data_IF_373598131933
#
_entry.id   IF_373598131933
#
_cell.length_a   1.000
_cell.length_b   1.000
_cell.length_c   1.000
_cell.angle_alpha   90.00
_cell.angle_beta   90.00
_cell.angle_gamma   90.00
#
_symmetry.space_group_name_H-M   'P 1'
#
loop_
_entity.id
_entity.type
_entity.pdbx_description
1 polymer ?
#
# COMPACT_ATOMS: atom_id res chain seq x y z
N UNK A 1 5.16 26.23 9.66
CA UNK A 1 4.19 24.98 9.42
C UNK A 1 4.32 23.82 9.89
N UNK A 2 2.69 23.33 10.25
CA UNK A 2 2.23 22.40 10.91
C UNK A 2 1.85 21.03 9.57
N UNK A 3 2.52 20.19 9.40
CA UNK A 3 2.22 19.08 8.15
C UNK A 3 1.59 17.79 8.84
N UNK A 4 0.03 17.49 8.58
CA UNK A 4 -0.13 16.10 8.65
C UNK A 4 0.54 15.43 7.65
N UNK A 5 0.99 14.01 7.65
CA UNK A 5 1.16 12.90 7.05
C UNK A 5 0.95 11.59 7.19
N UNK A 6 -0.52 11.53 6.32
CA UNK A 6 -0.98 10.31 6.48
C UNK A 6 -0.35 9.28 5.56
N UNK A 7 -0.38 8.31 6.54
CA UNK A 7 1.41 7.60 6.20
C UNK A 7 1.56 5.78 6.90
N UNK A 8 3.09 5.45 6.76
CA UNK A 8 3.18 4.24 6.83
C UNK A 8 4.52 3.37 5.76
N UNK A 9 4.08 4.28 4.79
CA UNK A 9 5.27 4.00 3.56
C UNK A 9 6.17 4.09 3.85
N UNK A 10 7.35 3.86 2.53
CA UNK A 10 8.68 4.45 2.86
C UNK A 10 8.90 6.11 2.59
N UNK A 11 8.01 6.16 1.67
CA UNK A 11 8.28 7.92 1.37
C UNK A 11 7.64 8.65 2.20
N UNK A 12 6.50 8.73 3.01
CA UNK A 12 5.88 8.92 4.08
C UNK A 12 6.77 8.92 4.80
N UNK A 13 7.72 8.54 5.22
CA UNK A 13 9.08 8.21 6.21
C UNK A 13 10.09 9.09 6.12
N UNK A 14 10.78 8.84 4.77
CA UNK A 14 11.37 9.98 3.98
C UNK A 14 11.26 11.20 4.28
N UNK A 15 9.91 11.78 4.31
CA UNK A 15 9.37 12.97 3.94
C UNK A 15 9.39 13.74 5.41
N UNK A 16 8.66 12.78 6.21
CA UNK A 16 8.69 13.29 8.02
C UNK A 16 10.45 13.65 8.09
N UNK A 17 11.18 12.67 8.12
CA UNK A 17 12.70 13.07 7.98
C UNK A 17 12.88 14.79 7.69
N UNK A 18 12.56 14.77 6.23
CA UNK A 18 13.19 15.83 5.27
C UNK A 18 12.54 17.23 6.03
N UNK A 19 10.90 17.14 6.46
CA UNK A 19 10.26 18.24 6.68
C UNK A 19 10.45 18.53 8.30
N UNK A 20 11.11 17.46 9.37
CA UNK A 20 11.24 18.09 10.70
C UNK A 20 12.89 18.59 10.71
N UNK A 21 13.93 18.30 9.88
CA UNK A 21 15.25 18.65 9.36
C UNK A 21 14.91 20.03 8.90
N UNK A 22 14.20 20.61 8.41
CA UNK A 22 13.67 21.78 7.76
C UNK A 22 12.81 22.51 9.36
N UNK A 23 12.70 21.98 10.43
CA UNK A 23 12.41 22.85 11.66
C UNK A 23 10.55 22.26 11.44
N UNK A 24 10.20 21.92 10.80
CA UNK A 24 8.36 21.91 10.53
C UNK A 24 7.75 20.89 11.72
N UNK A 25 7.00 21.42 12.25
CA UNK A 25 6.02 20.53 13.19
C UNK A 25 5.36 19.56 12.66
N UNK A 26 5.80 18.71 12.44
CA UNK A 26 5.20 17.13 11.54
C UNK A 26 4.48 16.09 12.78
N UNK A 27 3.44 16.06 12.20
CA UNK A 27 2.72 14.63 12.99
C UNK A 27 2.51 13.75 11.97
N UNK A 28 2.87 12.35 11.53
CA UNK A 28 2.68 11.39 11.17
C UNK A 28 1.58 10.61 11.87
N UNK A 29 0.65 9.90 10.84
CA UNK A 29 -0.45 8.90 11.18
C UNK A 29 -0.65 7.91 10.84
N UNK A 30 -0.69 6.89 11.61
CA UNK A 30 -0.44 5.26 11.47
C UNK A 30 -1.97 4.63 11.62
N UNK A 31 -1.82 4.00 10.65
CA UNK A 31 -3.18 2.85 10.66
C UNK A 31 -3.37 2.07 12.35
N UNK A 32 -1.77 2.04 12.47
CA UNK A 32 -1.84 0.92 14.13
C UNK A 32 -2.32 -0.75 13.42
N UNK A 33 -1.88 -0.85 12.46
CA UNK A 33 -2.02 -2.57 11.12
C UNK A 33 -0.65 -2.92 11.26
N UNK A 34 0.08 -2.83 11.92
CA UNK A 34 1.45 -3.27 12.54
C UNK A 34 1.55 -3.12 13.59
N UNK A 35 1.99 -4.09 14.26
CA UNK A 35 2.12 -4.78 15.87
C UNK A 35 3.56 -3.77 16.32
N UNK A 36 4.28 -3.96 15.27
CA UNK A 36 5.54 -2.90 16.06
C UNK A 36 6.22 -2.05 14.57
N UNK A 37 5.37 -1.41 14.38
CA UNK A 37 5.89 -0.28 13.21
C UNK A 37 6.97 0.48 13.53
N UNK A 38 8.06 0.64 12.62
CA UNK A 38 9.11 1.36 12.66
C UNK A 38 8.44 3.37 11.85
N UNK A 39 8.90 3.78 13.64
CA UNK A 39 8.19 5.51 14.09
C UNK A 39 8.91 5.92 12.91
N UNK A 40 7.88 7.02 12.70
CA UNK A 40 8.39 8.28 11.71
C UNK A 40 9.42 9.11 12.84
N UNK A 41 9.75 10.23 11.98
CA UNK A 41 10.25 11.38 12.91
C UNK A 41 9.58 12.16 13.12
N UNK A 42 9.44 12.86 14.14
CA UNK A 42 8.70 13.70 14.41
C UNK A 42 7.39 13.30 15.45
N UNK A 43 6.30 14.08 15.64
CA UNK A 43 5.24 13.37 16.31
C UNK A 43 4.76 12.68 15.81
N UNK A 44 4.09 11.54 16.65
CA UNK A 44 3.63 10.21 15.73
C UNK A 44 1.83 9.90 16.55
N UNK A 45 0.98 9.62 15.52
CA UNK A 45 -0.62 9.28 15.81
C UNK A 45 -0.72 8.07 15.05
N UNK A 46 -1.19 6.59 16.23
CA UNK A 46 -1.84 5.60 16.08
C UNK A 46 -3.10 5.70 16.13
N UNK A 47 -4.19 5.42 15.21
CA UNK A 47 -5.70 5.14 15.04
C UNK A 47 -6.55 5.72 14.02
N UNK A 48 -7.32 5.16 13.80
CA UNK A 48 -8.23 6.26 12.88
C UNK A 48 -8.82 7.70 12.94
N UNK A 49 -9.69 8.11 12.83
CA UNK A 49 -9.89 9.06 12.61
C UNK A 49 -11.28 9.25 13.19
N UNK A 50 -12.22 8.53 13.04
CA UNK A 50 -13.41 9.01 12.55
C UNK A 50 -14.46 8.71 11.47
N UNK A 51 -13.76 8.80 10.65
CA UNK A 51 -13.82 9.04 8.60
C UNK A 51 -13.50 10.69 8.59
N UNK A 52 -14.18 10.43 7.63
CA UNK A 52 -13.87 12.25 6.89
C UNK A 52 -14.56 13.58 7.91
N UNK A 53 -15.01 13.39 8.97
CA UNK A 53 -15.71 14.55 9.81
C UNK A 53 -14.99 14.44 10.62
N UNK A 54 -14.56 13.37 11.35
CA UNK A 54 -13.08 13.38 12.50
C UNK A 54 -12.00 13.38 12.50
N UNK A 55 -11.80 13.82 10.76
CA UNK A 55 -10.39 13.91 10.24
C UNK A 55 -10.31 15.49 10.16
N UNK A 56 -11.65 16.14 9.83
CA UNK A 56 -11.55 17.48 9.38
C UNK A 56 -11.80 18.22 11.04
N UNK A 57 -12.59 17.47 11.98
CA UNK A 57 -12.23 18.24 13.25
C UNK A 57 -10.76 18.39 13.58
N UNK A 58 -9.61 17.41 13.40
CA UNK A 58 -9.27 17.03 13.97
C UNK A 58 -7.74 18.05 13.02
N UNK A 59 -7.99 18.01 12.28
CA UNK A 59 -7.24 19.88 11.22
C UNK A 59 -7.35 20.83 11.87
N UNK A 60 -8.56 20.83 11.70
CA UNK A 60 -9.07 22.15 12.91
C UNK A 60 -8.41 22.38 14.10
N UNK A 61 -8.54 21.25 15.21
CA UNK A 61 -7.97 21.42 16.66
C UNK A 61 -6.63 21.38 16.66
N UNK A 62 -5.49 20.56 15.36
CA UNK A 62 -4.34 20.93 15.77
C UNK A 62 -3.98 21.88 14.57
N UNK A 63 -4.68 23.02 13.54
CA UNK A 63 -4.56 23.65 13.22
C UNK A 63 -3.11 23.50 11.81
N UNK A 64 -3.71 22.70 11.10
CA UNK A 64 -2.94 21.31 10.31
C UNK A 64 -2.81 22.54 9.13
N UNK A 65 -2.02 23.01 8.42
CA UNK A 65 -1.31 23.99 7.59
C UNK A 65 -1.78 23.18 6.18
N UNK A 66 -0.78 21.72 6.27
CA UNK A 66 -0.66 21.34 5.02
C UNK A 66 -1.55 19.39 5.33
N UNK A 67 -1.34 19.23 4.50
CA UNK A 67 -1.87 17.57 4.62
C UNK A 67 -1.06 16.82 3.47
N UNK A 68 -0.47 15.36 3.81
CA UNK A 68 0.29 14.92 2.65
C UNK A 68 -0.13 13.57 3.16
N UNK A 69 -1.30 12.78 1.95
CA UNK A 69 -1.32 11.37 1.72
C UNK A 69 -0.59 10.35 1.03
N UNK A 70 0.36 10.14 2.01
CA UNK A 70 1.76 9.46 1.49
C UNK A 70 1.05 7.96 1.82
N UNK A 71 -0.12 7.91 1.92
CA UNK A 71 -0.85 6.28 2.22
C UNK A 71 -0.43 5.14 1.40
N UNK A 72 -0.38 4.12 1.60
CA UNK A 72 -0.58 2.75 0.51
C UNK A 72 -1.05 3.45 -0.67
N UNK A 73 -1.33 2.74 -2.05
CA UNK A 73 -2.09 3.24 -2.88
C UNK A 73 -3.46 2.12 -2.71
N UNK A 74 -3.46 1.62 -1.90
CA UNK A 74 -4.64 0.91 -1.82
C UNK A 74 -5.22 1.39 -0.24
N UNK A 75 -5.17 2.14 0.42
CA UNK A 75 -5.57 2.55 1.59
C UNK A 75 -6.65 3.43 0.79
N UNK A 76 -7.66 3.50 0.26
CA UNK A 76 -8.81 3.83 -0.39
C UNK A 76 -9.31 4.87 0.84
N UNK A 77 -9.56 4.31 1.94
CA UNK A 77 -10.94 4.96 2.69
C UNK A 77 -10.07 5.88 3.43
N UNK A 78 -8.96 5.95 3.73
CA UNK A 78 -8.35 7.54 4.54
C UNK A 78 -7.77 8.30 2.97
N UNK A 79 -7.35 7.73 1.68
CA UNK A 79 -7.43 8.87 0.84
C UNK A 79 -8.39 9.85 0.54
N UNK A 80 -9.96 9.01 0.40
CA UNK A 80 -11.50 9.83 0.59
C UNK A 80 -11.37 10.82 1.73
N UNK A 81 -11.01 10.31 2.60
CA UNK A 81 -11.34 11.10 4.10
C UNK A 81 -9.98 12.14 3.85
N UNK A 82 -9.05 12.20 3.74
CA UNK A 82 -8.13 13.17 3.41
C UNK A 82 -9.10 14.10 2.13
N UNK A 83 -9.40 13.78 1.20
CA UNK A 83 -9.87 14.63 0.07
C UNK A 83 -10.89 15.69 0.63
N UNK A 84 -11.63 15.02 1.31
CA UNK A 84 -13.09 15.40 2.06
C UNK A 84 -12.83 16.33 3.09
N UNK A 85 -11.95 16.05 3.71
CA UNK A 85 -11.70 16.59 4.82
C UNK A 85 -10.75 18.16 4.63
N UNK A 86 -9.90 17.96 3.65
CA UNK A 86 -9.03 19.21 2.98
C UNK A 86 -9.99 19.62 1.91
N UNK A 87 -10.99 19.50 1.66
CA UNK A 87 -11.92 20.07 0.72
C UNK A 87 -12.67 21.29 1.97
N UNK A 88 -12.74 20.41 2.80
CA UNK A 88 -13.67 21.48 3.83
C UNK A 88 -13.44 22.13 4.32
N UNK A 89 -12.02 21.61 5.25
CA UNK A 89 -11.19 23.39 6.02
C UNK A 89 -10.61 24.11 4.99
N UNK A 90 -10.28 23.86 3.73
CA UNK A 90 -9.80 24.30 2.81
C UNK A 90 -7.85 24.12 2.74
N UNK A 91 -7.49 23.07 3.76
CA UNK A 91 -6.50 22.65 3.75
C UNK A 91 -5.83 22.22 2.68
N UNK A 92 -4.48 22.60 1.90
CA UNK A 92 -3.59 21.71 1.01
C UNK A 92 -3.93 20.78 0.89
N UNK A 93 -3.89 19.43 0.13
CA UNK A 93 -4.12 17.89 -0.12
C UNK A 93 -2.66 17.39 -1.15
N UNK A 94 -1.88 17.56 -0.60
CA UNK A 94 -0.16 16.87 -1.62
C UNK A 94 -0.51 15.22 -1.52
N UNK A 95 -0.52 14.39 -2.50
CA UNK A 95 -0.79 13.54 -2.97
C UNK A 95 0.59 12.34 -3.12
N UNK A 96 1.28 11.68 -2.05
CA UNK A 96 2.90 11.63 -2.29
C UNK A 96 2.83 10.23 -2.59
N UNK A 97 2.18 9.80 -3.81
CA UNK A 97 2.55 8.07 -4.52
C UNK A 97 2.99 7.77 -5.39
N UNK A 98 4.08 6.72 -5.21
CA UNK A 98 4.88 6.62 -6.41
C UNK A 98 4.47 5.92 -7.41
N UNK A 99 4.50 5.80 -8.52
CA UNK A 99 4.26 5.33 -9.76
C UNK A 99 4.04 3.97 -9.44
N UNK A 100 2.77 3.70 -10.31
CA UNK A 100 2.73 2.23 -11.12
C UNK A 100 3.69 1.20 -11.23
N UNK A 101 4.08 0.17 -10.83
CA UNK A 101 5.24 -0.94 -11.99
C UNK A 101 3.99 -0.60 -13.27
N UNK A 102 5.12 -1.06 -14.30
CA UNK A 102 4.90 -1.11 -15.59
C UNK A 102 5.34 -3.23 -15.91
N UNK A 103 4.47 -3.43 -16.99
CA UNK A 103 5.22 -4.88 -17.53
C UNK A 103 6.56 -4.46 -18.25
N UNK A 104 7.41 -5.30 -18.21
CA UNK A 104 8.74 -4.81 -18.77
C UNK A 104 8.89 -6.20 -19.88
N UNK A 105 9.94 -6.13 -20.59
CA UNK A 105 9.78 -7.78 -21.37
C UNK A 105 9.87 -9.05 -20.28
N UNK A 106 9.37 -10.18 -21.03
CA UNK A 106 8.64 -11.38 -20.19
C UNK A 106 7.88 -11.09 -18.96
N UNK A 107 7.54 -10.31 -18.63
CA UNK A 107 6.40 -9.93 -17.86
C UNK A 107 5.17 -10.89 -18.14
N UNK A 108 4.36 -11.50 -17.52
CA UNK A 108 3.21 -12.29 -17.63
C UNK A 108 2.06 -11.70 -16.89
N UNK A 109 1.56 -11.06 -17.21
CA UNK A 109 0.77 -9.76 -16.04
C UNK A 109 -0.74 -10.02 -16.52
N UNK A 110 -1.54 -10.26 -16.25
CA UNK A 110 -3.00 -10.36 -16.12
C UNK A 110 -3.49 -9.05 -15.10
N UNK A 111 -3.99 -7.96 -15.95
CA UNK A 111 -4.82 -7.11 -15.19
C UNK A 111 -6.13 -7.63 -14.63
N UNK A 112 -6.32 -7.07 -13.49
CA UNK A 112 -7.66 -7.07 -12.73
C UNK A 112 -8.21 -5.71 -12.05
N UNK A 113 -9.64 -5.35 -12.07
CA UNK A 113 -9.76 -4.10 -11.47
C UNK A 113 -9.77 -5.13 -9.59
N UNK A 114 -9.76 -5.86 -9.22
CA UNK A 114 -10.35 -5.77 -7.81
C UNK A 114 -10.07 -7.34 -7.61
N UNK A 115 -10.26 -7.13 -5.66
CA UNK A 115 -9.89 -8.91 -5.70
C UNK A 115 -10.80 -10.01 -5.62
N UNK A 116 -12.09 -9.34 -6.08
CA UNK A 116 -13.26 -10.60 -6.79
C UNK A 116 -12.96 -10.99 -8.11
N UNK A 117 -12.70 -10.36 -9.14
CA UNK A 117 -12.22 -10.35 -10.37
C UNK A 117 -10.54 -11.40 -9.78
N UNK A 118 -9.61 -11.12 -9.16
CA UNK A 118 -8.66 -11.87 -8.87
C UNK A 118 -8.68 -13.18 -8.25
N UNK A 119 -9.46 -13.17 -7.18
CA UNK A 119 -9.87 -14.42 -7.06
C UNK A 119 -10.20 -15.82 -7.83
N UNK A 120 -11.50 -14.75 -8.41
CA UNK A 120 -12.20 -15.70 -9.49
C UNK A 120 -11.02 -16.20 -10.70
N UNK A 121 -10.50 -15.32 -11.15
CA UNK A 121 -9.00 -15.55 -12.06
C UNK A 121 -8.38 -16.80 -11.42
N UNK A 122 -7.86 -16.49 -10.29
CA UNK A 122 -6.62 -17.65 -9.48
C UNK A 122 -7.61 -18.74 -9.52
N UNK A 123 -8.59 -18.91 -8.87
CA UNK A 123 -9.45 -19.95 -8.69
C UNK A 123 -9.59 -20.68 -10.29
N UNK A 124 -10.07 -20.05 -11.38
CA UNK A 124 -10.04 -20.71 -12.69
C UNK A 124 -9.02 -21.69 -13.12
N UNK A 125 -7.76 -20.86 -13.06
CA UNK A 125 -6.82 -20.91 -14.19
C UNK A 125 -5.93 -21.33 -13.62
N UNK A 126 -5.62 -21.80 -11.99
CA UNK A 126 -4.22 -22.17 -11.27
C UNK A 126 -4.74 -22.88 -9.96
N UNK A 127 -3.58 -23.64 -9.93
CA UNK A 127 -3.26 -24.42 -8.59
C UNK A 127 -2.56 -24.16 -7.29
N UNK A 128 -1.41 -23.56 -7.53
CA UNK A 128 -0.65 -23.32 -6.61
C UNK A 128 -0.57 -21.53 -6.36
N UNK A 129 -1.20 -21.04 -5.57
CA UNK A 129 -1.31 -19.07 -5.56
C UNK A 129 -0.20 -18.96 -4.46
N UNK A 130 0.04 -17.59 -5.12
CA UNK A 130 1.35 -16.85 -4.05
C UNK A 130 0.51 -15.63 -3.86
N UNK A 131 -0.23 -15.37 -2.52
CA UNK A 131 -1.23 -13.87 -2.16
C UNK A 131 0.20 -13.13 -1.56
N UNK A 132 0.00 -12.20 -2.13
CA UNK A 132 1.59 -10.98 -1.41
C UNK A 132 0.38 -9.29 -1.65
N UNK A 133 -0.80 -9.78 -1.04
CA UNK A 133 -2.05 -8.89 -1.11
C UNK A 133 -2.16 -8.10 0.60
N UNK A 134 -1.29 -8.61 1.57
CA UNK A 134 -1.68 -8.57 2.83
C UNK A 134 -2.58 -9.50 3.48
N UNK A 135 -2.68 -8.67 4.83
CA UNK A 135 -3.71 -9.50 5.46
C UNK A 135 -5.21 -9.75 5.26
N UNK A 136 -5.68 -8.46 5.06
CA UNK A 136 -7.37 -7.76 5.29
C UNK A 136 -7.95 -8.18 3.75
N UNK A 137 -6.97 -8.36 2.67
CA UNK A 137 -8.21 -8.51 1.63
C UNK A 137 -8.34 -10.19 1.28
N UNK A 138 -8.18 -11.04 2.15
CA UNK A 138 -8.05 -12.40 1.77
C UNK A 138 -9.41 -13.43 1.66
N UNK A 139 -10.29 -12.40 2.30
CA UNK A 139 -11.61 -13.14 1.74
C UNK A 139 -12.46 -13.64 1.39
N UNK A 140 -12.23 -12.83 -0.04
CA UNK A 140 -12.53 -13.16 -1.71
C UNK A 140 -11.91 -14.33 -1.92
N UNK A 141 -10.69 -15.12 -1.25
CA UNK A 141 -10.37 -16.04 -1.94
C UNK A 141 -10.24 -17.36 -0.73
N UNK A 142 -11.35 -17.02 -0.18
CA UNK A 142 -11.91 -17.79 1.35
C UNK A 142 -12.35 -19.44 0.94
N UNK A 143 -13.40 -19.29 0.13
CA UNK A 143 -14.00 -20.12 -0.85
C UNK A 143 -13.89 -21.29 -1.58
N UNK A 144 -12.31 -20.84 -2.01
CA UNK A 144 -12.16 -21.83 -2.86
C UNK A 144 -11.01 -23.22 -1.75
N UNK A 145 -11.47 -24.26 -1.57
CA UNK A 145 -11.21 -25.71 -1.24
C UNK A 145 -10.30 -26.29 -2.39
N UNK A 146 -10.19 -25.75 -3.73
CA UNK A 146 -9.25 -26.96 -4.14
C UNK A 146 -7.84 -26.53 -4.57
N UNK A 147 -7.61 -25.44 -5.02
CA UNK A 147 -6.13 -24.68 -4.54
C UNK A 147 -5.47 -24.69 -3.47
N UNK A 148 -4.23 -24.82 -3.64
CA UNK A 148 -3.56 -24.42 -2.30
C UNK A 148 -3.19 -22.91 -2.57
N UNK A 149 -2.76 -22.05 -1.61
CA UNK A 149 -2.64 -20.55 -1.26
C UNK A 149 -1.55 -20.58 -0.02
N UNK A 150 -0.17 -20.38 -1.17
CA UNK A 150 0.51 -19.43 0.00
C UNK A 150 0.12 -18.07 -0.06
N UNK A 151 0.48 -17.93 1.58
CA UNK A 151 0.17 -16.68 1.78
C UNK A 151 0.93 -16.22 2.21
N UNK A 152 1.23 -14.69 2.36
CA UNK A 152 2.36 -13.54 2.83
C UNK A 152 1.87 -12.91 3.63
N UNK A 153 1.93 -12.37 4.91
CA UNK A 153 1.67 -11.76 5.60
C UNK A 153 2.40 -10.93 6.87
N UNK A 154 2.25 -9.60 7.15
CA UNK A 154 3.54 -9.43 7.86
C UNK A 154 2.90 -9.79 9.26
N UNK A 155 1.77 -9.94 9.95
CA UNK A 155 0.90 -10.60 11.15
C UNK A 155 0.07 -11.12 10.64
N UNK A 156 -0.30 -12.00 11.83
CA UNK A 156 -1.48 -13.24 10.85
C UNK A 156 -3.07 -12.61 10.59
N UNK A 157 -3.43 -13.25 9.66
CA UNK A 157 -4.89 -12.22 9.27
C UNK A 157 -6.08 -12.62 9.93
N UNK A 158 -7.09 -12.06 10.32
CA UNK A 158 -8.10 -12.12 10.99
C UNK A 158 -9.52 -12.11 10.33
N UNK A 159 -9.18 -12.69 9.06
CA UNK A 159 -10.21 -12.78 8.33
C UNK A 159 -10.12 -14.40 7.07
N UNK A 160 -11.40 -14.83 6.48
CA UNK A 160 -11.32 -15.98 6.41
C UNK A 160 -10.07 -16.22 5.18
N UNK A 161 -9.82 -17.38 5.05
CA UNK A 161 -8.65 -18.19 4.32
C UNK A 161 -8.99 -18.91 4.09
N UNK A 162 -8.54 -19.56 2.57
CA UNK A 162 -8.72 -20.41 1.77
C UNK A 162 -8.38 -21.69 2.91
N UNK A 163 -9.31 -23.03 2.91
CA UNK A 163 -8.99 -24.08 3.37
C UNK A 163 -7.89 -24.78 3.76
N UNK A 164 -7.28 -24.74 2.15
CA UNK A 164 -6.01 -25.24 1.75
C UNK A 164 -5.16 -23.70 1.68
N UNK A 165 -4.09 -23.50 2.91
CA UNK A 165 -3.27 -22.63 2.80
C UNK A 165 -1.81 -23.23 3.55
N UNK A 166 -0.76 -22.46 3.48
CA UNK A 166 0.38 -21.90 3.82
C UNK A 166 0.54 -20.50 4.47
N UNK A 167 0.18 -20.43 5.63
CA UNK A 167 1.45 -18.73 6.19
C UNK A 167 2.06 -18.33 6.58
N UNK A 168 2.71 -17.29 5.48
CA UNK A 168 4.13 -16.90 5.72
C UNK A 168 4.14 -15.73 6.44
N UNK A 169 4.60 -15.76 7.73
CA UNK A 169 4.91 -14.50 8.49
C UNK A 169 6.14 -13.82 8.60
N UNK A 170 6.48 -12.84 7.56
CA UNK A 170 7.73 -12.26 7.09
C UNK A 170 7.66 -10.88 6.42
N UNK A 171 8.31 -9.84 6.54
CA UNK A 171 8.58 -8.42 6.37
C UNK A 171 10.19 -8.40 5.55
N UNK A 172 9.53 -7.42 4.64
CA UNK A 172 10.66 -7.10 3.95
C UNK A 172 11.64 -6.16 4.29
N UNK A 173 12.13 -5.97 3.58
CA UNK A 173 13.02 -5.96 2.06
C UNK A 173 13.20 -7.05 2.00
N UNK A 174 12.45 -7.67 0.31
CA UNK A 174 12.71 -8.90 -0.11
C UNK A 174 14.00 -8.94 -1.43
N UNK A 175 14.56 -10.43 -1.42
CA UNK A 175 15.50 -10.10 -2.55
C UNK A 175 15.24 -11.29 -3.98
N UNK A 176 15.32 -11.04 -5.00
CA UNK A 176 15.36 -11.82 -6.21
C UNK A 176 15.54 -13.15 -5.97
N UNK A 177 16.53 -13.37 -5.09
CA UNK A 177 16.67 -15.12 -4.96
C UNK A 177 15.99 -15.50 -3.94
N UNK A 178 15.80 -15.05 -2.89
CA UNK A 178 15.02 -15.64 -1.76
C UNK A 178 13.63 -16.01 -2.45
N UNK A 179 12.79 -14.62 -3.58
CA UNK A 179 11.71 -14.73 -3.78
C UNK A 179 11.46 -16.33 -4.88
N UNK A 180 12.87 -16.20 -5.47
CA UNK A 180 12.18 -17.99 -6.53
C UNK A 180 13.19 -19.20 -5.94
N UNK A 181 13.59 -18.99 -4.69
CA UNK A 181 13.20 -20.46 -3.81
C UNK A 181 11.86 -20.06 -3.58
N UNK A 182 11.55 -19.54 -2.89
CA UNK A 182 10.19 -19.49 -2.63
C UNK A 182 9.33 -19.89 -3.28
N UNK A 183 9.16 -19.51 -5.02
CA UNK A 183 8.39 -19.33 -5.35
C UNK A 183 8.32 -20.94 -5.93
N UNK A 184 9.70 -21.65 -6.24
CA UNK A 184 9.79 -22.74 -6.69
C UNK A 184 10.32 -24.04 -5.75
N UNK A 185 10.39 -23.80 -4.46
CA UNK A 185 10.09 -24.44 -3.42
C UNK A 185 8.25 -24.58 -2.77
N UNK A 186 7.55 -23.98 -3.57
CA UNK A 186 6.29 -24.16 -2.86
C UNK A 186 5.36 -24.67 -4.37
N UNK A 187 6.25 -24.91 -5.51
CA UNK A 187 5.63 -25.29 -6.91
C UNK A 187 4.82 -23.63 -7.31
N UNK A 188 4.63 -22.39 -7.15
CA UNK A 188 3.92 -21.66 -7.48
C UNK A 188 3.62 -21.43 -8.93
N UNK A 189 2.50 -21.40 -9.71
CA UNK A 189 2.16 -21.15 -10.71
C UNK A 189 1.33 -19.74 -11.18
N UNK A 190 1.13 -19.52 -9.85
CA UNK A 190 0.24 -17.47 -10.09
C UNK A 190 0.76 -16.84 -9.08
N UNK A 191 1.32 -15.94 -8.93
CA UNK A 191 1.61 -14.67 -7.96
C UNK A 191 0.36 -13.73 -7.93
N UNK A 192 -0.23 -13.51 -6.89
CA UNK A 192 -1.58 -12.38 -6.94
C UNK A 192 -1.12 -11.19 -6.31
N UNK A 193 -1.17 -9.99 -6.89
CA UNK A 193 -0.78 -9.18 -5.83
C UNK A 193 -1.05 -7.83 -6.38
N UNK A 194 -1.37 -6.56 -5.45
CA UNK A 194 -1.43 -5.53 -5.70
C UNK A 194 -0.28 -4.77 -6.50
N UNK A 195 -0.49 -3.89 -7.54
CA UNK A 195 -0.10 -2.87 -8.07
C UNK A 195 0.58 -1.63 -7.12
N UNK A 196 0.90 -1.93 -6.11
CA UNK A 196 1.50 -0.67 -5.02
C UNK A 196 2.66 -0.20 -5.63
N UNK A 197 3.54 -0.65 -6.64
CA UNK A 197 4.42 0.56 -7.02
C UNK A 197 5.61 0.04 -6.53
N UNK A 198 7.22 0.96 -6.38
CA UNK A 198 8.09 0.76 -5.18
C UNK A 198 8.79 -0.37 -5.16
N UNK A 199 10.33 -0.15 -4.95
CA UNK A 199 11.56 -1.46 -5.06
C UNK A 199 11.10 -2.17 -3.67
N UNK A 200 11.13 -2.07 -2.76
CA UNK A 200 11.17 -3.08 -1.70
C UNK A 200 10.34 -4.34 -2.13
N UNK A 201 9.26 -3.85 -2.48
CA UNK A 201 8.18 -5.37 -2.67
C UNK A 201 8.21 -6.31 -4.74
N UNK A 202 8.92 -5.01 -4.87
CA UNK A 202 9.23 -5.54 -6.46
C UNK A 202 10.15 -7.18 -6.62
N UNK A 203 10.99 -7.36 -5.56
CA UNK A 203 11.72 -8.83 -6.62
C UNK A 203 11.19 -9.91 -6.52
N UNK A 204 9.29 -9.95 -5.94
CA UNK A 204 8.84 -10.87 -6.33
C UNK A 204 8.08 -11.10 -7.70
N UNK A 205 8.43 -10.26 -8.48
CA UNK A 205 7.96 -9.90 -9.98
C UNK A 205 8.93 -10.10 -10.94
N UNK A 206 10.25 -9.72 -10.34
CA UNK A 206 11.29 -10.16 -11.11
C UNK A 206 11.69 -11.97 -10.89
N UNK A 207 11.26 -12.16 -9.63
CA UNK A 207 10.89 -13.64 -9.73
C UNK A 207 10.32 -14.44 -10.48
N UNK A 208 9.18 -13.62 -10.25
CA UNK A 208 7.71 -14.48 -11.30
C UNK A 208 8.39 -14.12 -13.05
N UNK A 209 8.79 -13.39 -13.35
CA UNK A 209 9.34 -13.26 -14.61
C UNK A 209 10.55 -14.31 -14.81
N UNK A 210 11.77 -14.16 -14.42
CA UNK A 210 12.34 -15.27 -14.49
C UNK A 210 11.87 -16.97 -14.68
N UNK A 211 10.84 -16.89 -13.86
CA UNK A 211 10.37 -18.28 -13.65
C UNK A 211 9.52 -18.80 -14.59
N UNK A 212 9.02 -17.46 -15.52
CA UNK A 212 7.52 -17.68 -16.79
C UNK A 212 6.36 -18.07 -15.72
N UNK A 213 5.81 -17.44 -14.42
CA UNK A 213 4.84 -17.82 -13.73
C UNK A 213 4.47 -16.11 -13.89
N UNK A 214 2.86 -16.65 -14.32
CA UNK A 214 1.59 -15.60 -14.16
C UNK A 214 1.61 -14.44 -13.18
N UNK A 215 1.28 -13.35 -13.04
CA UNK A 215 1.24 -12.30 -12.39
C UNK A 215 -0.62 -11.54 -12.63
N UNK A 216 -1.11 -11.93 -11.73
CA UNK A 216 -2.46 -11.37 -11.47
C UNK A 216 -2.12 -10.15 -10.75
N UNK A 217 -2.10 -8.93 -11.40
CA UNK A 217 -1.85 -7.40 -11.19
C UNK A 217 -3.53 -6.84 -10.77
N UNK A 218 -3.30 -7.14 -9.69
CA UNK A 218 -4.68 -6.13 -8.88
C UNK A 218 -4.40 -4.32 -9.49
N UNK A 219 -5.25 -3.73 -10.45
CA UNK A 219 -5.24 -2.52 -10.51
C UNK A 219 -5.23 -1.29 -9.28
N UNK A 220 -4.88 -0.42 -9.39
CA UNK A 220 -4.82 0.75 -8.17
C UNK A 220 -6.22 1.22 -8.32
N UNK A 221 -6.86 1.72 -7.10
CA UNK A 221 -7.99 2.63 -6.79
C UNK A 221 -7.60 3.52 -7.38
N UNK A 222 -8.97 4.65 -7.94
CA UNK A 222 -8.64 5.99 -8.60
C UNK A 222 -8.24 6.79 -7.04
N UNK A 223 -7.36 8.12 -7.45
CA UNK A 223 -7.01 8.69 -6.32
C UNK A 223 -8.00 9.63 -6.29
N UNK A 224 -8.53 10.43 -4.84
CA UNK A 224 -9.72 10.92 -4.63
C UNK A 224 -9.08 12.03 -4.72
N UNK A 225 -9.88 13.26 -5.08
CA UNK A 225 -10.12 14.42 -5.13
C UNK A 225 -9.59 14.86 -6.75
N UNK A 226 -9.22 14.28 -7.65
CA UNK A 226 -9.22 14.97 -9.04
C UNK A 226 -8.43 15.46 -9.29
N UNK A 227 -8.57 16.73 -10.52
CA UNK A 227 -7.43 17.71 -10.71
C UNK A 227 -7.12 18.53 -9.57
N UNK A 228 -7.82 18.77 -8.28
CA UNK A 228 -7.53 19.48 -7.12
C UNK A 228 -6.43 19.25 -6.29
N UNK A 229 -5.82 17.63 -6.51
CA UNK A 229 -5.01 17.25 -5.71
C UNK A 229 -3.77 17.03 -6.13
N UNK A 230 -2.27 17.36 -5.83
CA UNK A 230 -1.16 17.78 -6.33
C UNK A 230 -0.64 16.50 -6.00
N UNK A 231 -0.49 15.90 -7.10
CA UNK A 231 0.48 14.67 -7.34
C UNK A 231 1.87 14.69 -7.47
N UNK A 232 2.18 14.10 -5.89
CA UNK A 232 4.04 13.84 -6.32
C UNK A 232 4.29 12.51 -6.53
N UNK A 233 5.54 12.08 -6.78
CA UNK A 233 5.94 10.54 -6.55
C UNK A 233 7.34 10.17 -5.98
N UNK A 234 7.59 11.07 -5.66
CA UNK A 234 9.06 11.15 -4.35
C UNK A 234 8.90 12.25 -3.05
N UNK A 235 9.13 11.90 -1.83
CA UNK A 235 9.52 13.03 -1.25
C UNK A 235 10.10 14.14 -1.11
N UNK A 236 11.23 13.80 -2.25
CA UNK A 236 12.12 15.43 -2.45
C UNK A 236 10.98 15.87 -3.29
N UNK A 237 10.47 15.40 -4.57
CA UNK A 237 9.32 16.32 -4.62
C UNK A 237 7.81 16.99 -4.14
N UNK A 238 7.67 16.46 -3.39
CA UNK A 238 6.68 16.41 -2.24
C UNK A 238 7.34 17.52 -1.38
N UNK A 239 8.55 17.44 -1.04
CA UNK A 239 9.66 18.86 -0.38
C UNK A 239 9.54 19.95 -1.17
N UNK A 240 9.50 19.74 -2.66
CA UNK A 240 9.79 21.25 -3.51
C UNK A 240 8.05 22.05 -3.72
N UNK A 241 7.47 20.98 -3.94
CA UNK A 241 5.91 21.38 -3.97
C UNK A 241 5.77 22.21 -2.29
N UNK A 242 5.58 21.67 -1.18
CA UNK A 242 5.48 21.77 -0.13
C UNK A 242 6.56 23.38 0.26
N UNK A 243 7.65 23.39 -0.32
CA UNK A 243 8.18 25.03 0.21
C UNK A 243 7.54 26.07 -0.25
N UNK A 244 6.90 25.68 -1.68
CA UNK A 244 6.22 26.70 -2.39
C UNK A 244 4.67 27.08 -1.78
N UNK A 245 4.32 26.72 -0.82
CA UNK A 245 3.56 26.70 -0.32
C UNK A 245 3.33 28.10 1.06
#
# INVERSE_FOLDING_TARGET
MRALILGGTTEARQLALMLVDRGWEVTSSLAGRVANPKLPAGNVRIGGFGGPAGLTRWLIDNAIEVVVDATHPFAEHISVSAAEAALATRTPLVALHRPAWQPGDGDRWIDVADMQQAAARARRDYHHIFLTIGRQQLAPFAADADNLYVIRCVDPPEVPLPPRHRLILDRGPFDVDGEKRLLKGNQIDCVVTKNSGGKATMPKLQAARSLGIDVIMVARPPLPGGSAVTCVTTARQAMQVLSGL
#
